data_IF_409049199977
#
_entry.id   IF_409049199977
#
_cell.length_a   1.000
_cell.length_b   1.000
_cell.length_c   1.000
_cell.angle_alpha   90.00
_cell.angle_beta   90.00
_cell.angle_gamma   90.00
#
_symmetry.space_group_name_H-M   'P 1'
#
loop_
_entity.id
_entity.type
_entity.pdbx_description
1 polymer ?
#
# COMPACT_ATOMS: atom_id res chain seq x y z
N UNK A 1 -16.85 -2.97 12.45
CA UNK A 1 -15.59 -1.61 12.27
C UNK A 1 -14.67 -1.87 11.14
N UNK A 2 -15.08 -1.68 10.48
CA UNK A 2 -13.52 -1.45 9.16
C UNK A 2 -12.57 -0.21 9.85
N UNK A 3 -11.73 -0.11 9.95
CA UNK A 3 -10.33 0.86 9.96
C UNK A 3 -9.23 1.67 9.39
N UNK A 4 -9.33 2.48 9.08
CA UNK A 4 -8.43 3.13 7.85
C UNK A 4 -7.74 3.76 8.25
N UNK A 5 -6.44 4.12 7.69
CA UNK A 5 -5.47 5.05 7.95
C UNK A 5 -5.00 5.74 6.17
N UNK A 6 -5.35 7.28 6.60
CA UNK A 6 -5.44 8.10 5.67
C UNK A 6 -3.82 8.21 4.96
N UNK A 7 -3.72 8.34 3.77
CA UNK A 7 -2.63 8.25 3.16
C UNK A 7 -2.29 9.49 1.96
N UNK A 8 -2.94 10.55 2.48
CA UNK A 8 -3.65 11.49 1.88
C UNK A 8 -2.32 11.80 0.56
N UNK A 9 -1.08 11.93 0.79
CA UNK A 9 0.34 12.39 0.16
C UNK A 9 0.31 11.76 -0.84
N UNK A 10 0.04 9.85 -0.94
CA UNK A 10 0.30 8.65 -1.55
C UNK A 10 -1.07 8.71 -2.57
N UNK A 11 -2.05 8.78 -1.85
CA UNK A 11 -3.29 8.55 -2.86
C UNK A 11 -4.15 6.91 -2.69
N UNK A 12 -3.67 7.01 -1.57
CA UNK A 12 -4.18 5.42 -1.02
C UNK A 12 -4.14 5.55 0.43
N UNK A 13 -5.88 4.85 0.56
CA UNK A 13 -6.22 4.32 2.31
C UNK A 13 -5.86 3.37 2.80
N UNK A 14 -4.92 2.45 3.78
CA UNK A 14 -4.51 1.12 4.00
C UNK A 14 -5.66 0.60 5.34
N UNK A 15 -6.93 0.08 4.74
CA UNK A 15 -8.01 -0.61 5.40
C UNK A 15 -7.45 -1.96 5.66
N UNK A 16 -7.82 -2.25 7.28
CA UNK A 16 -7.83 -3.54 7.79
C UNK A 16 -9.72 -4.19 7.72
N UNK A 17 -9.83 -5.58 7.34
CA UNK A 17 -10.61 -5.86 7.49
C UNK A 17 -10.94 -7.21 8.33
N UNK A 18 -11.22 -6.65 9.69
CA UNK A 18 -11.27 -7.33 11.09
C UNK A 18 -11.69 -8.86 10.50
N UNK A 19 -13.20 -9.25 10.13
CA UNK A 19 -13.43 -10.39 9.54
C UNK A 19 -12.90 -11.37 8.36
N UNK A 20 -12.20 -10.39 7.75
CA UNK A 20 -11.10 -11.69 6.85
C UNK A 20 -9.44 -11.49 7.97
N UNK A 21 -8.98 -10.39 8.74
CA UNK A 21 -8.06 -10.71 9.13
C UNK A 21 -6.84 -10.59 8.36
N UNK A 22 -7.45 -9.01 6.90
CA UNK A 22 -6.11 -8.63 6.70
C UNK A 22 -5.93 -7.07 6.29
N UNK A 23 -4.74 -6.93 5.62
CA UNK A 23 -4.78 -5.67 5.07
C UNK A 23 -5.08 -5.15 3.44
N UNK A 24 -5.53 -4.45 3.46
CA UNK A 24 -6.07 -3.72 1.79
C UNK A 24 -5.75 -2.58 1.37
N UNK A 25 -6.11 -2.22 -0.08
CA UNK A 25 -5.18 -0.99 -0.74
C UNK A 25 -6.80 -0.43 -1.28
N UNK A 26 -7.30 1.07 -0.88
CA UNK A 26 -8.43 1.25 -1.46
C UNK A 26 -7.46 2.72 -2.03
N UNK A 27 -7.56 3.31 -3.43
CA UNK A 27 -7.39 4.19 -4.10
C UNK A 27 -7.67 5.08 -4.03
N UNK A 28 -7.75 6.74 -3.43
CA UNK A 28 -8.27 7.53 -3.36
C UNK A 28 -8.79 7.94 -5.27
N UNK A 29 -9.75 8.85 -5.28
CA UNK A 29 -10.25 8.70 -6.38
C UNK A 29 -9.95 9.83 -6.54
N UNK A 30 -10.01 10.98 -5.88
CA UNK A 30 -9.58 12.61 -6.19
C UNK A 30 -8.37 12.74 -6.67
N UNK A 31 -7.51 12.05 -6.75
CA UNK A 31 -5.86 12.02 -7.17
C UNK A 31 -5.32 11.24 -8.17
N UNK A 32 -5.93 11.75 -9.57
CA UNK A 32 -5.90 10.92 -10.55
C UNK A 32 -4.37 10.20 -10.79
N UNK A 33 -3.38 11.11 -10.75
CA UNK A 33 -1.87 11.23 -10.68
C UNK A 33 -1.22 10.61 -9.85
N UNK A 34 -1.90 9.68 -8.54
CA UNK A 34 -0.97 9.76 -7.51
C UNK A 34 -0.34 8.62 -7.49
N UNK A 35 0.88 8.56 -6.63
CA UNK A 35 2.12 7.97 -6.45
C UNK A 35 1.36 6.43 -6.28
N UNK A 36 0.49 6.08 -5.69
CA UNK A 36 -0.31 4.58 -5.68
C UNK A 36 -0.44 3.93 -7.28
N UNK A 37 -1.38 5.27 -7.69
CA UNK A 37 -2.02 4.82 -9.62
C UNK A 37 -0.23 4.73 -10.11
N UNK A 38 0.75 5.44 -10.34
CA UNK A 38 2.26 5.34 -11.08
C UNK A 38 2.58 4.21 -10.25
N UNK A 39 2.27 3.88 -9.22
CA UNK A 39 3.14 2.43 -8.59
C UNK A 39 2.54 0.94 -9.02
N UNK A 40 1.40 1.10 -9.96
CA UNK A 40 0.68 -0.13 -10.69
C UNK A 40 -0.23 -0.40 -9.46
N UNK A 41 0.08 0.21 -7.83
CA UNK A 41 -1.53 -0.30 -6.88
C UNK A 41 -2.85 -0.04 -7.55
N UNK A 42 -3.45 -1.50 -7.29
CA UNK A 42 -5.04 -1.43 -7.55
C UNK A 42 -5.72 -1.50 -6.77
N UNK A 43 -7.35 -1.40 -6.32
CA UNK A 43 -8.46 -1.39 -5.76
C UNK A 43 -8.25 -2.60 -5.81
N UNK A 44 -8.40 -2.83 -3.81
CA UNK A 44 -8.71 -4.36 -3.07
C UNK A 44 -7.42 -4.72 -3.00
N UNK A 45 -5.99 -4.50 -3.86
CA UNK A 45 -5.21 -5.14 -3.11
C UNK A 45 -5.26 -5.58 -2.37
N UNK A 46 -4.60 -6.69 -1.24
CA UNK A 46 -4.09 -7.28 -0.35
C UNK A 46 -2.97 -7.03 -0.17
N UNK A 47 -1.79 -6.45 1.22
CA UNK A 47 -0.96 -6.28 1.56
C UNK A 47 -0.04 -7.34 2.13
N UNK A 48 0.60 -7.80 1.71
CA UNK A 48 1.52 -9.19 2.22
C UNK A 48 2.89 -8.75 2.40
N UNK A 49 3.59 -7.96 1.71
CA UNK A 49 5.03 -7.50 2.62
C UNK A 49 5.26 -6.25 2.37
N UNK A 50 5.08 -5.59 3.94
CA UNK A 50 5.69 -4.26 3.88
C UNK A 50 7.12 -4.07 4.33
N UNK A 51 7.84 -3.00 3.50
CA UNK A 51 9.49 -3.15 3.63
C UNK A 51 10.26 -4.24 3.71
N UNK A 52 9.90 -4.77 2.98
CA UNK A 52 10.01 -7.38 3.30
C UNK A 52 10.07 -7.51 4.30
N UNK A 53 9.12 -7.19 5.39
CA UNK A 53 8.82 -7.82 6.86
C UNK A 53 7.01 -8.28 6.01
N UNK A 54 7.09 -9.52 6.40
CA UNK A 54 5.50 -10.28 5.94
C UNK A 54 4.74 -9.72 6.92
N UNK A 55 3.93 -9.19 6.44
CA UNK A 55 2.56 -8.54 7.55
C UNK A 55 1.05 -8.91 7.46
N UNK A 56 1.05 -10.47 6.49
CA UNK A 56 -0.15 -10.61 5.84
C UNK A 56 -0.98 -11.26 7.33
N UNK A 57 -0.62 -11.44 8.39
CA UNK A 57 -1.29 -12.19 9.83
C UNK A 57 -1.31 -10.38 10.91
N UNK A 58 -0.77 -9.55 10.77
CA UNK A 58 -0.31 -8.27 11.36
C UNK A 58 -1.71 -7.64 11.84
N UNK A 59 -1.97 -7.13 12.71
CA UNK A 59 -3.48 -6.89 13.44
C UNK A 59 -3.26 -5.04 12.72
N UNK A 60 -4.62 -4.04 12.86
CA UNK A 60 -4.19 -2.65 12.57
C UNK A 60 -3.29 -2.21 13.11
N UNK A 61 -3.09 -2.17 14.71
CA UNK A 61 -2.32 -1.85 15.37
C UNK A 61 -0.59 -1.93 15.06
N UNK A 62 -0.13 -3.53 14.54
CA UNK A 62 0.85 -3.70 14.57
C UNK A 62 1.32 -3.02 13.00
N UNK A 63 0.46 -3.46 11.47
CA UNK A 63 0.62 -2.68 10.81
C UNK A 63 0.83 -1.43 10.66
N UNK A 64 0.12 -0.17 11.73
CA UNK A 64 0.21 1.15 11.87
C UNK A 64 1.51 0.66 12.41
N UNK A 65 2.20 0.54 13.38
CA UNK A 65 3.31 0.80 14.05
C UNK A 65 4.40 0.39 13.27
N UNK A 66 4.69 -0.48 11.95
CA UNK A 66 5.73 -0.12 11.78
C UNK A 66 5.53 0.44 9.97
N UNK A 67 4.41 0.98 9.83
CA UNK A 67 3.85 1.59 9.03
C UNK A 67 4.56 3.06 8.91
N UNK A 68 4.27 3.44 10.29
CA UNK A 68 4.56 4.43 11.18
C UNK A 68 6.02 4.76 11.24
N UNK A 69 7.10 3.61 12.13
CA UNK A 69 8.41 4.01 12.27
C UNK A 69 8.79 4.17 11.01
N UNK A 70 8.67 3.98 9.57
CA UNK A 70 9.32 3.87 9.04
C UNK A 70 8.66 5.54 7.95
N UNK A 71 8.59 6.46 8.60
CA UNK A 71 7.93 7.50 7.44
C UNK A 71 8.91 8.61 7.21
N UNK A 72 9.79 8.57 6.81
CA UNK A 72 10.93 9.15 6.30
C UNK A 72 11.84 7.64 5.17
N UNK A 73 11.19 6.73 5.49
CA UNK A 73 11.79 5.69 4.22
C UNK A 73 11.03 5.49 3.39
N UNK A 74 11.65 5.17 2.06
CA UNK A 74 10.84 4.62 1.33
C UNK A 74 9.85 3.84 0.93
N UNK A 75 8.52 3.85 1.01
CA UNK A 75 7.61 2.81 1.38
C UNK A 75 7.54 1.44 -0.27
N UNK A 76 7.73 0.51 0.56
CA UNK A 76 7.92 -0.83 -0.33
C UNK A 76 7.04 -1.52 -0.25
N UNK A 77 6.13 -2.48 -0.87
CA UNK A 77 4.70 -3.13 -0.73
C UNK A 77 4.78 -4.36 -1.51
N UNK A 78 4.63 -5.35 -1.48
CA UNK A 78 4.63 -7.04 -2.22
C UNK A 78 2.84 -6.47 -1.75
N UNK A 79 2.62 -6.49 -2.84
CA UNK A 79 0.53 -6.67 -2.71
C UNK A 79 0.51 -7.89 -4.07
N UNK A 80 -0.81 -8.22 -3.66
CA UNK A 80 -1.10 -8.96 -4.76
C UNK A 80 -2.87 -8.86 -4.67
N UNK A 81 -3.49 -9.28 -6.06
CA UNK A 81 -5.11 -8.90 -6.14
C UNK A 81 -5.80 -10.70 -5.37
N UNK A 82 -7.08 -10.08 -4.78
CA UNK A 82 -7.81 -11.19 -4.53
C UNK A 82 -7.48 -12.91 -4.54
N UNK A 83 -7.81 -13.05 -5.91
CA UNK A 83 -7.28 -14.02 -7.18
C UNK A 83 -6.35 -14.74 -6.68
N UNK A 84 -5.65 -13.76 -6.91
CA UNK A 84 -4.16 -14.50 -6.68
C UNK A 84 -3.90 -15.12 -5.32
N UNK A 85 -4.41 -14.40 -4.25
CA UNK A 85 -4.61 -14.47 -2.69
C UNK A 85 -4.66 -16.17 -2.70
N UNK A 86 -6.27 -16.21 -3.03
CA UNK A 86 -6.97 -17.28 -3.14
C UNK A 86 -6.28 -18.52 -3.91
N UNK A 87 -5.82 -18.69 -4.68
CA UNK A 87 -4.85 -19.19 -5.40
C UNK A 87 -3.76 -19.85 -4.75
N UNK A 88 -3.19 -19.09 -4.37
CA UNK A 88 -1.81 -19.37 -3.14
C UNK A 88 -2.43 -20.39 -2.09
N UNK A 89 -3.21 -19.95 -1.58
CA UNK A 89 -3.81 -20.18 -0.23
C UNK A 89 -4.62 -21.67 -0.53
N UNK A 90 -5.51 -21.76 -1.34
CA UNK A 90 -5.67 -23.45 -2.18
C UNK A 90 -4.66 -24.11 -2.43
N UNK A 91 -3.87 -23.59 -2.94
CA UNK A 91 -2.43 -24.78 -3.51
C UNK A 91 -1.36 -24.77 -2.23
N UNK A 92 -1.75 -24.15 -1.22
CA UNK A 92 -0.81 -24.42 0.07
C UNK A 92 0.59 -23.34 -0.25
N UNK A 93 0.69 -22.81 -1.41
CA UNK A 93 1.55 -22.34 -1.60
C UNK A 93 1.76 -20.64 -0.54
N UNK A 94 3.18 -20.53 0.01
CA UNK A 94 3.64 -19.08 0.62
C UNK A 94 3.76 -18.44 -0.15
N UNK A 95 3.73 -17.20 0.48
CA UNK A 95 4.30 -15.59 -0.08
C UNK A 95 5.89 -15.58 0.05
N UNK A 96 6.60 -15.25 -0.41
CA UNK A 96 7.71 -14.93 -0.38
C UNK A 96 8.65 -14.00 -0.98
N UNK A 97 8.79 -12.93 -0.77
CA UNK A 97 9.98 -12.16 -1.48
C UNK A 97 10.13 -12.44 -3.03
N UNK A 98 11.18 -13.42 -2.94
CA UNK A 98 11.65 -14.13 -3.97
C UNK A 98 11.01 -15.27 -5.27
N UNK A 99 9.96 -14.68 -5.40
CA UNK A 99 8.64 -15.63 -5.96
C UNK A 99 9.08 -15.22 -7.17
N UNK A 100 9.20 -16.35 -8.40
CA UNK A 100 9.58 -15.94 -9.53
C UNK A 100 8.60 -15.00 -10.23
N UNK A 101 7.49 -14.85 -9.48
CA UNK A 101 6.12 -14.61 -10.31
C UNK A 101 5.62 -13.27 -9.99
N UNK A 102 6.93 -12.51 -9.13
CA UNK A 102 6.73 -11.17 -8.79
C UNK A 102 6.95 -10.77 -9.51
N UNK A 103 6.47 -9.16 -10.40
CA UNK A 103 6.71 -8.03 -11.09
C UNK A 103 6.87 -7.15 -10.02
N UNK A 104 8.41 -6.60 -10.38
CA UNK A 104 8.52 -5.47 -9.61
C UNK A 104 8.71 -4.28 -10.44
N UNK A 105 7.74 -3.63 -9.74
CA UNK A 105 7.62 -1.76 -10.33
C UNK A 105 8.95 -1.17 -10.12
N UNK A 106 9.61 -0.31 -10.96
CA UNK A 106 10.20 1.11 -10.87
C UNK A 106 10.01 1.41 -9.45
N UNK A 107 10.68 2.36 -8.30
CA UNK A 107 9.93 3.25 -7.93
C UNK A 107 9.80 4.51 -8.42
N UNK A 108 8.38 5.12 -7.13
CA UNK A 108 8.06 6.15 -7.99
C UNK A 108 7.53 7.50 -7.27
N UNK A 109 8.66 8.54 -7.35
CA UNK A 109 8.79 9.78 -6.50
C UNK A 109 7.97 10.81 -6.57
N UNK A 110 7.40 11.67 -5.52
CA UNK A 110 6.34 12.76 -5.27
C UNK A 110 8.01 13.42 -6.47
N UNK A 111 6.79 14.33 -7.86
CA UNK A 111 7.51 15.30 -8.55
C UNK A 111 7.21 16.38 -7.40
N UNK A 112 8.64 16.62 -7.02
CA UNK A 112 8.37 18.33 -6.23
C UNK A 112 7.40 19.59 -7.32
N UNK A 113 6.47 19.59 -6.59
CA UNK A 113 5.93 20.73 -7.30
C UNK A 113 6.51 21.80 -7.12
N UNK A 114 7.09 22.92 -7.84
CA UNK A 114 7.68 23.93 -7.43
C UNK A 114 6.30 24.85 -7.34
N UNK A 115 5.43 24.76 -6.34
CA UNK A 115 4.54 25.75 -6.29
C UNK A 115 4.66 27.19 -5.54
N UNK A 116 5.11 27.55 -6.37
CA UNK A 116 5.52 29.42 -6.15
C UNK A 116 4.41 30.20 -5.11
N UNK A 117 4.70 29.76 -3.94
CA UNK A 117 4.24 30.95 -3.15
C UNK A 117 4.18 32.39 -3.62
N UNK A 118 3.36 32.70 -4.60
CA UNK A 118 3.07 34.17 -5.22
C UNK A 118 1.41 34.29 -5.29
N UNK A 119 0.54 34.64 -4.30
CA UNK A 119 -0.58 35.45 -4.19
C UNK A 119 -0.77 35.42 -3.20
N UNK A 120 -0.67 35.98 -2.07
CA UNK A 120 -1.72 36.39 -1.13
C UNK A 120 -1.14 37.76 -0.46
N UNK A 121 -0.99 38.88 -0.60
CA UNK A 121 -1.49 40.41 -0.40
C UNK A 121 -2.31 40.78 -0.17
N UNK A 122 -2.74 40.89 0.47
CA UNK A 122 -3.97 41.94 1.23
C UNK A 122 -4.25 41.75 2.56
#
# INVERSE_FOLDING_TARGET
>A
MQRAIPQHKIGVYFHYSTSQRFHYIKLTEDVPSSLARRAGLKNYDRIIFLNGVNIENDNYDQFYYRFDTERHAPVQMLVCSPATYEHYKTNKKLFHNDLPTIQRLKPVYATSSNEHTSDFYF
#
